data_IF_668829612940
#
_entry.id   IF_668829612940
#
_cell.length_a   1.000
_cell.length_b   1.000
_cell.length_c   1.000
_cell.angle_alpha   90.00
_cell.angle_beta   90.00
_cell.angle_gamma   90.00
#
_symmetry.space_group_name_H-M   'P 1'
#
loop_
_entity.id
_entity.type
_entity.pdbx_description
1 polymer ?
#
# COMPACT_ATOMS: atom_id res chain seq x y z
N UNK A 1 4.66 -16.70 13.78
CA UNK A 1 5.51 -16.40 14.27
C UNK A 1 5.11 -15.48 15.33
N UNK A 2 4.87 -15.42 17.00
CA UNK A 2 4.23 -14.10 17.47
C UNK A 2 5.24 -13.48 18.34
N UNK A 3 5.87 -12.72 17.80
CA UNK A 3 7.32 -11.30 17.85
C UNK A 3 6.42 -10.01 18.50
N UNK A 4 7.39 -10.24 19.68
CA UNK A 4 7.40 -8.91 20.01
C UNK A 4 7.63 -7.52 19.19
N UNK A 5 7.39 -5.98 19.98
CA UNK A 5 7.44 -5.01 18.56
C UNK A 5 9.01 -4.83 18.75
N UNK A 6 10.08 -4.88 20.00
CA UNK A 6 11.21 -5.20 20.00
C UNK A 6 11.87 -6.02 19.49
N UNK A 7 11.64 -7.59 18.89
CA UNK A 7 12.16 -8.56 18.32
C UNK A 7 11.73 -8.25 17.03
N UNK A 8 10.39 -7.55 16.39
CA UNK A 8 10.31 -7.14 15.42
C UNK A 8 11.20 -5.90 14.83
N UNK A 9 11.25 -5.06 15.55
CA UNK A 9 12.33 -3.47 15.12
C UNK A 9 13.87 -3.97 15.05
N UNK A 10 14.22 -5.80 15.43
CA UNK A 10 15.71 -6.08 15.56
C UNK A 10 15.79 -6.53 14.08
N UNK A 11 14.05 -7.44 14.12
CA UNK A 11 14.49 -7.83 12.30
C UNK A 11 14.59 -6.72 11.43
N UNK A 12 13.41 -5.56 11.36
CA UNK A 12 13.47 -4.64 10.35
C UNK A 12 14.88 -4.45 10.13
N UNK A 13 15.33 -3.64 11.53
CA UNK A 13 17.19 -3.26 11.70
C UNK A 13 17.74 -4.24 10.92
N UNK A 14 18.28 -5.73 11.09
CA UNK A 14 18.69 -6.42 10.32
C UNK A 14 18.96 -6.52 9.10
N UNK A 15 17.43 -6.38 7.84
CA UNK A 15 16.86 -6.64 6.95
C UNK A 15 17.39 -5.31 6.16
N UNK A 16 17.14 -3.69 6.77
CA UNK A 16 17.63 -2.70 6.33
C UNK A 16 19.46 -2.77 6.07
N UNK A 17 19.63 -3.24 7.22
CA UNK A 17 21.45 -3.62 7.41
C UNK A 17 22.47 -4.20 5.94
N UNK A 18 21.20 -5.80 5.93
CA UNK A 18 21.08 -6.02 4.12
C UNK A 18 21.29 -5.60 3.29
N UNK A 19 19.34 -4.86 3.05
CA UNK A 19 18.92 -4.28 1.72
C UNK A 19 19.76 -3.04 1.37
N UNK A 20 20.76 -2.52 2.46
CA UNK A 20 21.73 -1.17 2.02
C UNK A 20 22.61 -1.72 0.69
N UNK A 21 22.89 -3.04 0.96
CA UNK A 21 23.76 -3.41 0.49
C UNK A 21 23.46 -3.45 -1.86
N UNK A 22 22.52 -3.58 -1.83
CA UNK A 22 21.88 -3.46 -3.35
C UNK A 22 21.57 -2.22 -3.62
N UNK A 23 21.44 -0.91 -2.93
CA UNK A 23 21.46 0.12 -3.34
C UNK A 23 20.48 0.41 -3.67
N UNK A 24 18.94 -0.11 -2.83
CA UNK A 24 17.54 0.22 -3.18
C UNK A 24 17.22 1.56 -3.74
N UNK A 25 16.41 1.43 -4.75
CA UNK A 25 15.69 3.20 -5.21
C UNK A 25 14.95 2.81 -3.66
N UNK A 26 14.02 1.81 -3.43
CA UNK A 26 12.94 1.98 -2.85
C UNK A 26 12.47 0.44 -2.01
N UNK A 27 12.30 0.91 -0.73
CA UNK A 27 11.97 -0.12 0.57
C UNK A 27 10.55 -0.51 0.91
N UNK A 28 9.64 -0.73 0.05
CA UNK A 28 8.62 -1.70 1.29
C UNK A 28 8.78 -2.23 2.48
N UNK A 29 8.38 -1.98 3.46
CA UNK A 29 8.19 -2.24 4.77
C UNK A 29 7.14 -3.13 5.14
N UNK A 30 6.85 -4.46 5.23
CA UNK A 30 5.87 -5.44 5.26
C UNK A 30 6.30 -5.48 7.14
N UNK A 31 5.75 -4.29 7.65
CA UNK A 31 5.61 -3.72 9.32
C UNK A 31 4.17 -3.97 10.18
N UNK A 32 4.52 -4.80 11.58
CA UNK A 32 4.28 -4.15 12.60
C UNK A 32 3.00 -5.58 12.35
N UNK A 33 1.95 -5.95 13.33
CA UNK A 33 0.85 -6.58 13.54
C UNK A 33 -0.47 -5.86 13.76
N UNK A 34 -1.40 -6.98 13.18
CA UNK A 34 -3.15 -6.42 13.60
C UNK A 34 -3.39 -6.38 14.71
N UNK A 35 -2.44 -7.64 15.23
CA UNK A 35 -2.99 -8.11 16.91
C UNK A 35 -2.45 -7.29 18.01
N UNK A 36 -1.85 -6.04 17.53
CA UNK A 36 -1.41 -4.85 19.14
C UNK A 36 -2.01 -4.32 19.49
N UNK A 37 -1.84 -3.89 20.41
CA UNK A 37 -2.45 -2.65 21.09
C UNK A 37 -1.96 -1.20 20.28
N UNK A 38 -2.68 -0.43 20.73
CA UNK A 38 -2.34 1.20 19.79
C UNK A 38 -1.13 1.17 20.53
N UNK A 39 -0.70 1.18 21.59
CA UNK A 39 0.45 1.50 22.23
C UNK A 39 1.87 0.64 21.81
N UNK A 40 1.49 -0.39 21.04
CA UNK A 40 2.53 -1.39 20.72
C UNK A 40 2.46 -1.11 19.16
N UNK A 41 1.63 -0.64 18.50
CA UNK A 41 1.90 -0.03 16.90
C UNK A 41 2.27 1.09 17.17
N UNK A 42 2.38 2.04 17.90
CA UNK A 42 2.86 3.56 17.86
C UNK A 42 4.25 3.20 18.44
N UNK A 43 4.62 2.54 19.12
CA UNK A 43 5.91 2.03 19.91
C UNK A 43 6.97 1.40 18.36
N UNK A 44 6.29 0.28 18.04
CA UNK A 44 6.89 0.23 16.32
C UNK A 44 7.09 0.94 15.67
N UNK A 45 6.56 1.89 15.20
CA UNK A 45 6.29 3.00 14.30
C UNK A 45 7.06 4.30 14.73
N UNK A 46 7.29 4.55 15.93
CA UNK A 46 8.48 5.49 16.57
C UNK A 46 9.68 4.71 16.26
N UNK A 47 9.98 3.71 16.49
CA UNK A 47 11.08 2.48 16.22
C UNK A 47 11.55 2.48 14.94
N UNK A 48 10.65 2.30 13.93
CA UNK A 48 10.84 2.00 12.67
C UNK A 48 11.09 3.37 11.88
N UNK A 49 10.95 3.97 12.34
CA UNK A 49 11.27 5.48 12.05
C UNK A 49 12.41 5.83 12.40
N UNK A 50 12.83 5.74 13.49
CA UNK A 50 14.15 6.34 13.87
C UNK A 50 14.93 5.52 13.39
N UNK A 51 15.01 4.09 13.23
CA UNK A 51 15.40 3.18 12.28
C UNK A 51 15.96 3.39 11.11
N UNK A 52 15.06 4.07 10.18
CA UNK A 52 14.70 4.51 8.30
C UNK A 52 15.28 6.16 8.85
N UNK A 53 15.57 6.71 9.79
CA UNK A 53 16.08 7.93 9.89
C UNK A 53 17.75 7.85 9.80
N UNK A 54 18.76 6.20 9.86
CA UNK A 54 19.54 6.29 9.64
C UNK A 54 19.95 6.26 8.01
N UNK A 55 19.22 6.02 7.55
CA UNK A 55 19.57 5.44 5.78
C UNK A 55 18.43 6.61 5.10
N UNK A 56 19.17 7.90 5.59
CA UNK A 56 18.13 9.12 4.35
C UNK A 56 18.06 9.38 3.42
N UNK A 57 18.96 8.40 2.42
CA UNK A 57 19.27 8.36 0.93
C UNK A 57 18.30 6.84 0.22
N UNK A 58 17.68 6.53 1.10
CA UNK A 58 16.91 5.49 0.43
C UNK A 58 15.34 5.69 1.17
N UNK A 59 14.65 5.60 -0.41
CA UNK A 59 13.30 6.11 0.19
C UNK A 59 12.83 5.16 1.15
N UNK A 60 11.68 4.67 2.19
CA UNK A 60 10.96 3.47 2.93
C UNK A 60 9.92 3.94 2.84
N UNK A 61 8.84 3.12 2.91
CA UNK A 61 7.79 3.24 3.18
C UNK A 61 6.83 1.97 3.95
N UNK A 62 5.76 2.06 4.35
CA UNK A 62 5.24 0.85 5.28
C UNK A 62 3.96 -0.05 4.38
N UNK A 63 3.80 -0.98 4.01
CA UNK A 63 2.91 -1.04 3.62
C UNK A 63 1.53 -1.32 4.38
N UNK A 64 0.23 -0.91 3.24
CA UNK A 64 -1.27 -1.60 3.90
C UNK A 64 -1.59 -2.80 3.96
N UNK A 65 -1.59 -3.39 4.66
CA UNK A 65 -1.84 -5.01 4.26
C UNK A 65 -2.59 -5.61 5.94
N UNK A 66 -3.37 -7.06 5.26
CA UNK A 66 -4.07 -7.68 6.16
C UNK A 66 -3.19 -8.62 7.13
N UNK A 67 -3.49 -8.77 8.64
CA UNK A 67 -2.01 -8.77 9.55
C UNK A 67 -1.34 -8.34 9.94
N UNK A 68 -1.10 -6.82 9.08
CA UNK A 68 -0.28 -5.95 9.78
C UNK A 68 -0.53 -4.63 10.45
N UNK A 69 0.20 -3.76 11.07
CA UNK A 69 -0.36 -2.82 11.26
C UNK A 69 -1.61 -1.78 10.81
N UNK A 70 -1.03 -1.43 9.70
CA UNK A 70 -1.90 -0.88 8.95
C UNK A 70 -3.10 -1.65 8.01
N UNK A 71 -3.82 -2.62 8.72
CA UNK A 71 -4.90 -3.13 8.19
C UNK A 71 -5.93 -2.50 7.84
N UNK A 72 -6.15 -1.81 8.54
CA UNK A 72 -7.78 -0.85 8.56
C UNK A 72 -7.28 0.91 7.73
N UNK A 73 -8.62 1.71 7.29
CA UNK A 73 -7.99 2.73 7.16
C UNK A 73 -8.07 3.80 8.49
N UNK A 74 -9.00 3.28 9.41
CA UNK A 74 -8.83 4.22 10.21
C UNK A 74 -7.64 4.19 11.37
N UNK A 75 -7.41 3.18 11.89
CA UNK A 75 -6.16 3.11 12.87
C UNK A 75 -5.18 3.73 11.94
N UNK A 76 -5.26 3.22 10.54
CA UNK A 76 -3.71 3.99 9.65
C UNK A 76 -4.05 5.91 9.52
N UNK A 77 -5.37 5.96 9.18
CA UNK A 77 -5.24 7.60 9.68
C UNK A 77 -4.55 8.48 10.81
N UNK A 78 -4.64 7.57 11.86
CA UNK A 78 -4.16 7.81 13.29
C UNK A 78 -3.04 7.85 13.35
N UNK A 79 -2.04 6.65 12.82
CA UNK A 79 -0.92 6.78 12.75
C UNK A 79 0.09 7.26 12.08
N UNK A 80 -0.79 8.16 10.73
CA UNK A 80 0.16 8.88 9.92
C UNK A 80 -0.15 10.50 10.56
N UNK A 81 -1.45 10.81 11.57
CA UNK A 81 -1.57 12.10 11.96
C UNK A 81 -0.06 12.18 13.51
N UNK A 82 -0.33 10.90 13.38
CA UNK A 82 0.38 11.27 15.10
C UNK A 82 1.92 10.93 14.62
N UNK A 83 2.65 10.13 13.73
CA UNK A 83 3.87 10.29 12.70
C UNK A 83 4.19 10.86 11.60
N UNK A 84 4.51 12.36 11.54
CA UNK A 84 4.23 13.00 10.20
C UNK A 84 4.72 12.44 9.20
N UNK A 85 6.34 11.94 9.36
CA UNK A 85 6.73 11.21 8.49
C UNK A 85 6.81 9.78 8.67
N UNK A 86 5.79 9.24 8.84
CA UNK A 86 4.93 7.80 8.52
C UNK A 86 4.49 7.88 6.49
N UNK A 87 5.45 7.24 6.06
CA UNK A 87 5.23 7.12 4.24
C UNK A 87 4.62 5.77 4.16
N UNK A 88 3.57 5.59 3.10
CA UNK A 88 2.68 4.51 2.83
C UNK A 88 3.36 3.91 1.48
N UNK A 89 2.82 2.19 1.54
CA UNK A 89 3.24 1.72 0.20
C UNK A 89 1.25 1.15 0.32
N UNK A 90 0.59 1.88 -0.96
CA UNK A 90 -1.07 1.55 -0.76
C UNK A 90 -1.25 0.39 -1.88
N UNK A 91 -1.33 -1.06 -0.72
CA UNK A 91 -1.63 -2.22 -1.18
C UNK A 91 -3.95 -1.88 -0.88
N UNK A 92 -4.52 -1.00 -1.16
CA UNK A 92 -5.66 -0.60 -0.36
C UNK A 92 -6.67 -2.16 -0.79
N UNK A 93 -6.35 -2.55 -1.58
CA UNK A 93 -7.16 -4.12 -1.60
C UNK A 93 -7.70 -5.08 -0.54
N UNK A 94 -6.35 -4.85 0.85
CA UNK A 94 -6.63 -5.64 1.78
C UNK A 94 -7.94 -4.94 2.89
N UNK A 95 -7.92 -3.46 2.88
CA UNK A 95 -8.83 -2.37 3.05
C UNK A 95 -10.41 -3.14 2.97
N UNK A 96 -10.73 -3.04 1.72
CA UNK A 96 -11.41 -3.98 1.64
C UNK A 96 -12.35 -5.28 1.90
N UNK A 97 -11.18 -6.54 2.06
CA UNK A 97 -11.50 -7.41 2.59
C UNK A 97 -12.04 -7.07 4.48
N UNK A 98 -10.83 -6.17 4.77
CA UNK A 98 -11.13 -6.43 6.19
C UNK A 98 -11.98 -5.46 6.79
N UNK A 99 -12.41 -4.77 6.23
CA UNK A 99 -13.81 -3.67 6.08
C UNK A 99 -15.06 -4.64 5.54
N UNK A 100 -15.11 -5.67 5.00
CA UNK A 100 -15.77 -6.28 4.13
C UNK A 100 -17.05 -4.95 2.90
N UNK A 101 -16.59 -4.17 2.86
CA UNK A 101 -17.25 -3.59 2.12
C UNK A 101 -16.61 -2.30 0.85
N UNK A 102 -17.20 -1.49 0.28
CA UNK A 102 -16.45 -0.73 0.02
C UNK A 102 -16.47 0.66 0.74
N UNK A 103 -15.69 1.34 0.05
CA UNK A 103 -14.88 2.43 1.31
C UNK A 103 -15.27 3.68 0.51
N UNK A 104 -16.41 3.71 0.29
CA UNK A 104 -17.16 4.60 -0.74
C UNK A 104 -18.10 5.66 -0.17
N UNK A 105 -18.35 5.56 1.33
CA UNK A 105 -19.10 6.41 2.26
C UNK A 105 -18.19 7.94 2.08
N UNK A 106 -18.81 9.31 2.17
CA UNK A 106 -18.33 10.74 2.44
C UNK A 106 -17.20 10.46 3.32
N UNK A 107 -17.19 9.54 4.49
CA UNK A 107 -16.66 9.74 5.80
C UNK A 107 -15.09 8.97 4.90
N UNK A 108 -15.47 8.00 4.14
CA UNK A 108 -14.10 7.00 3.66
C UNK A 108 -13.61 8.04 2.29
N UNK A 109 -13.85 8.69 1.87
CA UNK A 109 -13.66 9.43 0.88
C UNK A 109 -12.59 10.85 1.64
N UNK A 110 -13.18 11.16 2.63
CA UNK A 110 -12.32 12.37 3.27
C UNK A 110 -11.27 11.96 4.12
N UNK A 111 -11.04 10.55 4.69
CA UNK A 111 -10.60 9.83 4.96
C UNK A 111 -9.19 9.36 4.26
N UNK A 112 -9.92 9.12 2.61
CA UNK A 112 -8.75 8.61 1.50
C UNK A 112 -7.91 10.07 1.32
N UNK A 113 -9.12 10.98 0.92
CA UNK A 113 -8.02 12.64 0.75
C UNK A 113 -6.84 12.93 1.65
N UNK A 114 -6.72 12.23 2.91
CA UNK A 114 -5.49 12.85 3.85
C UNK A 114 -4.81 11.54 4.01
N UNK A 115 -5.35 9.92 3.47
CA UNK A 115 -4.29 9.34 3.45
C UNK A 115 -3.10 8.89 2.09
N UNK A 116 -3.97 9.33 1.01
CA UNK A 116 -3.24 9.23 -0.23
C UNK A 116 -2.27 10.51 -0.22
N UNK A 117 -2.39 11.63 0.68
CA UNK A 117 -0.92 12.61 0.48
C UNK A 117 0.25 11.70 1.16
N UNK A 118 0.07 10.27 2.05
CA UNK A 118 1.13 9.96 2.65
C UNK A 118 2.12 9.18 1.50
N UNK A 119 1.13 8.48 0.59
CA UNK A 119 1.73 7.44 -0.07
C UNK A 119 2.56 7.80 -1.00
N UNK A 120 3.66 7.07 -0.99
CA UNK A 120 5.15 7.02 -1.82
C UNK A 120 4.96 5.85 -3.25
N UNK A 121 4.20 4.56 -2.88
CA UNK A 121 4.39 3.69 -3.49
C UNK A 121 2.84 2.78 -3.24
N UNK A 122 2.81 2.41 -5.37
CA UNK A 122 1.64 1.99 -5.09
C UNK A 122 1.78 0.72 -5.34
N UNK A 123 0.67 -0.56 -4.90
CA UNK A 123 0.82 -1.65 -5.04
C UNK A 123 -0.89 -2.15 -5.53
N UNK A 124 -0.80 -2.13 -6.98
CA UNK A 124 -2.21 -1.75 -8.14
C UNK A 124 -3.05 -3.18 -8.23
N UNK A 125 -2.68 -4.41 -6.97
CA UNK A 125 -3.69 -5.66 -6.96
C UNK A 125 -4.62 -5.23 -6.98
N UNK A 126 -5.78 -6.03 -7.75
CA UNK A 126 -7.15 -5.32 -7.58
C UNK A 126 -7.77 -6.52 -6.84
N UNK A 127 -8.78 -6.47 -5.74
CA UNK A 127 -9.60 -7.50 -5.28
C UNK A 127 -10.93 -6.95 -5.02
N UNK A 128 -11.77 -7.16 -4.09
CA UNK A 128 -13.16 -7.43 -3.52
C UNK A 128 -12.87 -7.45 -2.75
N UNK A 129 -14.74 -6.92 -1.90
CA UNK A 129 -14.97 -7.00 -0.63
C UNK A 129 -14.57 -8.46 0.34
N UNK A 130 -14.53 -9.51 -0.52
CA UNK A 130 -14.04 -10.71 0.12
C UNK A 130 -12.75 -11.40 -0.36
N UNK A 131 -12.24 -10.66 -1.32
CA UNK A 131 -10.97 -10.88 -1.97
C UNK A 131 -9.77 -10.75 -1.47
N UNK A 132 -8.74 -10.45 -1.50
CA UNK A 132 -7.36 -9.41 -1.89
C UNK A 132 -7.07 -9.34 -2.98
N UNK A 133 -7.33 -10.26 -4.13
CA UNK A 133 -7.02 -10.22 -5.36
C UNK A 133 -7.98 -10.93 -6.34
N UNK A 134 -8.93 -10.56 -7.22
CA UNK A 134 -9.66 -11.31 -8.38
C UNK A 134 -8.70 -11.51 -9.53
N UNK A 135 -9.03 -12.31 -10.33
CA UNK A 135 -8.45 -12.86 -11.75
C UNK A 135 -8.86 -11.78 -12.93
N UNK A 136 -10.09 -12.15 -13.29
CA UNK A 136 -10.55 -10.73 -14.09
C UNK A 136 -11.21 -9.45 -13.34
N UNK A 137 -10.90 -8.36 -13.12
CA UNK A 137 -10.95 -7.46 -12.21
C UNK A 137 -12.74 -6.83 -12.79
N UNK A 138 -12.07 -6.19 -14.13
CA UNK A 138 -13.45 -5.66 -14.87
C UNK A 138 -15.07 -6.24 -14.83
N UNK A 139 -14.63 -7.76 -15.20
CA UNK A 139 -16.06 -8.69 -14.71
C UNK A 139 -16.08 -8.93 -13.22
N UNK A 140 -15.42 -9.49 -12.88
CA UNK A 140 -15.60 -9.94 -11.15
C UNK A 140 -15.79 -8.93 -10.12
N UNK A 141 -14.86 -7.54 -10.32
CA UNK A 141 -15.06 -6.70 -9.13
C UNK A 141 -15.12 -5.42 -10.00
N UNK A 142 -16.38 -4.73 -10.76
CA UNK A 142 -15.87 -3.94 -11.48
C UNK A 142 -16.18 -2.23 -10.69
N UNK A 143 -16.95 -2.59 -9.38
CA UNK A 143 -16.74 -1.68 -8.44
C UNK A 143 -16.32 -0.97 -7.26
N UNK A 144 -14.86 -2.36 -7.51
CA UNK A 144 -14.00 -2.01 -6.62
C UNK A 144 -12.58 -1.63 -7.18
N UNK A 145 -12.74 -1.94 -8.63
CA UNK A 145 -11.90 -2.15 -9.40
C UNK A 145 -11.88 -0.09 -9.95
N UNK A 146 -13.56 0.23 -10.02
CA UNK A 146 -13.72 1.77 -10.00
C UNK A 146 -12.91 2.56 -9.03
N UNK A 147 -13.65 2.15 -7.61
CA UNK A 147 -12.92 2.63 -6.64
C UNK A 147 -11.34 2.80 -6.45
N UNK A 148 -10.86 1.46 -6.51
CA UNK A 148 -9.24 1.55 -6.42
C UNK A 148 -8.65 2.34 -7.27
N UNK A 149 -9.43 2.62 -8.61
CA UNK A 149 -8.95 3.36 -9.37
C UNK A 149 -8.76 4.97 -8.84
N UNK A 150 -9.72 5.28 -8.84
CA UNK A 150 -10.36 6.95 -8.20
C UNK A 150 -9.33 7.25 -6.78
N UNK A 151 -8.58 6.15 -6.23
CA UNK A 151 -7.29 6.13 -5.14
C UNK A 151 -6.20 6.42 -5.75
N UNK A 152 -5.68 5.66 -7.00
CA UNK A 152 -4.58 5.69 -7.06
C UNK A 152 -4.94 6.87 -8.10
N UNK A 153 -5.55 7.21 -9.02
CA UNK A 153 -5.09 8.78 -9.43
C UNK A 153 -5.41 10.26 -8.70
N UNK A 154 -5.95 9.52 -7.30
CA UNK A 154 -5.73 10.62 -6.50
C UNK A 154 -4.31 10.95 -5.91
N UNK A 155 -3.67 9.31 -5.88
CA UNK A 155 -2.64 9.31 -5.15
C UNK A 155 -1.22 10.04 -6.32
N UNK A 156 -1.65 9.78 -7.74
CA UNK A 156 -1.13 10.51 -8.89
C UNK A 156 -1.37 12.41 -8.60
N UNK A 157 -2.70 12.45 -8.73
CA UNK A 157 -2.81 13.70 -8.42
C UNK A 157 -1.81 15.13 -7.29
N UNK A 158 -1.68 13.94 -6.02
CA UNK A 158 -1.02 14.30 -4.91
C UNK A 158 0.84 13.90 -5.02
N UNK A 159 1.08 13.02 -5.55
CA UNK A 159 2.10 13.16 -6.28
C UNK A 159 2.78 14.55 -7.44
N UNK A 160 1.88 14.79 -8.38
CA UNK A 160 2.01 15.90 -9.14
C UNK A 160 2.22 17.37 -8.25
N UNK A 161 1.28 16.90 -7.56
CA UNK A 161 1.06 18.51 -6.47
C UNK A 161 2.40 18.41 -5.89
N UNK A 162 2.92 17.75 -5.13
CA UNK A 162 4.03 17.42 -4.26
C UNK A 162 5.50 17.50 -5.83
N UNK A 163 5.44 18.18 -6.79
CA UNK A 163 6.25 17.83 -7.54
C UNK A 163 7.21 17.01 -7.81
N UNK A 164 6.77 15.81 -7.57
CA UNK A 164 7.44 14.47 -8.06
C UNK A 164 7.04 14.20 -9.73
N UNK A 165 8.20 14.17 -10.22
CA UNK A 165 8.37 13.73 -11.47
C UNK A 165 8.47 12.37 -12.00
N UNK A 166 8.00 11.09 -10.94
CA UNK A 166 8.07 9.31 -11.09
C UNK A 166 7.23 9.71 -10.28
N UNK A 167 6.19 8.43 -10.60
CA UNK A 167 5.43 7.77 -9.94
C UNK A 167 5.58 6.60 -9.74
N UNK A 168 5.79 5.36 -9.30
CA UNK A 168 5.85 3.83 -9.17
C UNK A 168 4.77 3.18 -8.72
N UNK A 169 4.31 1.97 -8.83
CA UNK A 169 3.48 0.96 -9.14
C UNK A 169 4.07 -0.48 -9.68
N UNK A 170 3.28 -1.16 -8.63
CA UNK A 170 3.70 -2.59 -8.55
C UNK A 170 2.09 -3.33 -8.65
N UNK A 171 1.83 -3.88 -10.17
CA UNK A 171 0.65 -4.47 -10.02
C UNK A 171 0.22 -6.11 -8.97
N UNK A 172 0.97 -6.40 -8.04
CA UNK A 172 1.51 -7.36 -7.33
C UNK A 172 0.36 -8.47 -6.93
N UNK A 173 -0.25 -8.94 -8.04
CA UNK A 173 -0.40 -10.32 -8.39
C UNK A 173 0.15 -11.44 -7.38
N UNK A 174 -0.12 -12.35 -6.84
CA UNK A 174 0.66 -13.58 -5.81
C UNK A 174 -0.11 -15.10 -6.36
N UNK A 175 0.02 -15.89 -5.84
CA UNK A 175 -0.40 -17.74 -5.83
C UNK A 175 -1.11 -17.59 -3.98
N UNK A 176 -1.38 -18.78 -4.52
CA UNK A 176 -2.80 -18.95 -3.03
C UNK A 176 -1.16 -18.33 -2.32
N UNK A 177 -2.20 -18.24 -0.57
CA UNK A 177 -3.98 -17.93 -0.63
C UNK A 177 -4.24 -16.51 -1.29
N UNK A 178 -3.57 -16.55 -1.93
CA UNK A 178 -3.95 -14.73 -2.54
C UNK A 178 -5.16 -15.10 -3.95
N UNK A 179 -4.63 -15.80 -4.96
CA UNK A 179 -5.44 -16.44 -5.95
C UNK A 179 -6.38 -16.95 -5.45
N UNK A 180 -7.49 -16.96 -6.24
CA UNK A 180 -8.87 -17.67 -6.28
C UNK A 180 -8.39 -18.84 -6.32
N UNK A 181 -7.74 -19.37 -7.31
CA UNK A 181 -7.22 -21.07 -7.35
C UNK A 181 -5.67 -21.31 -7.76
N UNK A 182 -5.48 -22.37 -7.49
CA UNK A 182 -3.72 -23.03 -8.00
C UNK A 182 -3.62 -22.74 -9.77
N UNK A 183 -4.65 -22.70 -10.66
CA UNK A 183 -4.69 -22.81 -11.49
C UNK A 183 -4.68 -21.04 -12.78
N UNK A 184 -4.39 -20.43 -12.16
CA UNK A 184 -4.37 -19.25 -12.47
C UNK A 184 -2.61 -18.51 -13.02
N UNK A 185 -2.51 -17.85 -14.14
CA UNK A 185 -1.54 -17.83 -14.95
C UNK A 185 -1.27 -16.13 -13.82
N UNK A 186 -0.61 -16.04 -13.05
CA UNK A 186 -0.37 -15.04 -12.17
C UNK A 186 0.53 -13.63 -13.01
N UNK A 187 1.36 -14.55 -13.23
CA UNK A 187 2.24 -13.99 -14.59
C UNK A 187 1.59 -13.01 -16.03
N UNK A 188 0.62 -13.62 -16.16
CA UNK A 188 0.01 -13.18 -17.47
C UNK A 188 -1.22 -11.73 -16.56
N UNK A 189 -1.72 -12.88 -15.36
CA UNK A 189 -2.46 -11.39 -14.79
C UNK A 189 -1.68 -10.21 -14.23
N UNK A 190 -0.67 -9.82 -13.91
CA UNK A 190 0.38 -9.01 -13.52
C UNK A 190 0.49 -8.27 -14.75
N UNK A 191 0.81 -8.87 -15.38
CA UNK A 191 1.22 -8.11 -17.31
C UNK A 191 0.12 -7.48 -17.51
N UNK A 192 -1.05 -8.09 -17.34
CA UNK A 192 -2.53 -7.56 -17.37
C UNK A 192 -2.73 -5.85 -17.07
N UNK A 193 -2.89 -6.12 -15.49
CA UNK A 193 -2.87 -5.11 -14.86
C UNK A 193 -2.26 -3.65 -14.66
N UNK A 194 -0.36 -4.35 -15.35
CA UNK A 194 0.51 -3.13 -15.33
C UNK A 194 -0.05 -2.41 -16.66
N UNK A 195 0.24 -3.00 -17.87
CA UNK A 195 -0.81 -2.76 -18.67
C UNK A 195 -1.97 -1.54 -18.72
N UNK A 196 -2.49 -2.51 -18.02
CA UNK A 196 -4.08 -1.13 -17.88
C UNK A 196 -3.51 0.00 -17.27
N UNK A 197 -3.02 0.05 -16.32
CA UNK A 197 -2.08 0.96 -15.33
C UNK A 197 -1.46 1.68 -15.89
N UNK A 198 -0.71 1.31 -17.00
CA UNK A 198 0.31 1.94 -17.66
C UNK A 198 -0.72 3.52 -18.83
N UNK A 199 -1.64 2.17 -19.41
CA UNK A 199 -2.64 3.30 -20.10
C UNK A 199 -3.75 4.62 -19.30
N UNK A 200 -3.92 4.14 -18.16
CA UNK A 200 -4.56 4.81 -17.10
C UNK A 200 -3.72 5.95 -16.75
N UNK A 201 -2.50 5.70 -16.42
CA UNK A 201 -2.05 6.71 -16.21
C UNK A 201 -1.80 7.89 -17.40
N UNK A 202 -1.08 7.13 -18.26
CA UNK A 202 -1.23 8.27 -19.72
C UNK A 202 -2.15 8.63 -20.29
N UNK A 203 -3.98 7.94 -19.68
CA UNK A 203 -4.77 9.20 -20.34
C UNK A 203 -4.63 10.19 -19.31
N UNK A 204 -4.61 10.06 -17.86
CA UNK A 204 -4.56 10.93 -16.71
C UNK A 204 -3.77 12.05 -16.90
N UNK A 205 -2.83 11.27 -17.53
CA UNK A 205 -1.79 12.67 -17.25
C UNK A 205 -1.72 14.01 -18.64
N UNK A 206 -2.61 13.33 -19.77
CA UNK A 206 -2.71 14.17 -21.23
C UNK A 206 -4.44 15.00 -20.10
N UNK A 207 -4.82 14.92 -19.28
CA UNK A 207 -5.82 15.28 -18.98
C UNK A 207 -6.41 15.97 -18.10
N UNK A 208 -4.51 16.36 -17.14
CA UNK A 208 -4.21 16.94 -16.03
C UNK A 208 -2.84 17.38 -15.94
N UNK A 209 -2.41 17.85 -17.19
CA UNK A 209 -1.22 18.71 -17.56
C UNK A 209 -2.02 19.63 -18.36
N UNK A 210 -2.11 20.39 -17.61
CA UNK A 210 -2.47 22.42 -17.82
C UNK A 210 -0.88 23.21 -17.70
#
# INVERSE_FOLDING_TARGET
QNLTVDEHLNNLKRELEQLMKYNPIHINIHGGRDNWTLEQQEAFFQGALELQGKYPNVTSSHETHRGRSLFNPTLTLHLITRFSNLRLTADFSHWLVVCERLLNHPSDIERMRQIVSRVDHIHARVGSVQHAQVNDPLINAPKETELMQNWWQMIWTEHMKQGKTITTLTPEYGPIPYAMSSDIDIWKLTNQEMERQRNNYQQWIIQNQD
#
